data_IF_088640043388
#
_entry.id   IF_088640043388
#
_cell.length_a   1.000
_cell.length_b   1.000
_cell.length_c   1.000
_cell.angle_alpha   90.00
_cell.angle_beta   90.00
_cell.angle_gamma   90.00
#
_symmetry.space_group_name_H-M   'P 1'
#
loop_
_entity.id
_entity.type
_entity.pdbx_description
1 polymer ?
#
# COMPACT_ATOMS: atom_id res chain seq x y z
N UNK A 1 9.94 -8.28 9.01
CA UNK A 1 10.11 -8.40 7.88
C UNK A 1 11.01 -7.20 7.20
N UNK A 2 10.96 -5.40 7.30
CA UNK A 2 11.54 -4.99 6.90
C UNK A 2 12.60 -4.51 7.55
N UNK A 3 12.73 -4.30 9.10
CA UNK A 3 14.25 -4.82 9.80
C UNK A 3 15.62 -5.59 8.95
N UNK A 4 15.18 -6.77 9.41
CA UNK A 4 16.10 -7.93 8.80
C UNK A 4 16.17 -7.41 6.74
N UNK A 5 15.20 -6.66 6.15
CA UNK A 5 15.61 -6.02 5.03
C UNK A 5 16.86 -5.31 5.20
N UNK A 6 16.68 -4.39 5.76
CA UNK A 6 17.10 -2.92 5.79
C UNK A 6 18.76 -3.71 6.27
N UNK A 7 18.85 -4.77 7.23
CA UNK A 7 20.31 -5.22 7.85
C UNK A 7 20.92 -5.62 6.11
N UNK A 8 20.28 -6.93 5.80
CA UNK A 8 20.74 -7.12 4.55
C UNK A 8 20.86 -6.04 3.47
N UNK A 9 20.26 -4.94 2.95
CA UNK A 9 20.59 -4.04 2.12
C UNK A 9 21.73 -3.14 2.74
N UNK A 10 22.15 -3.16 4.41
CA UNK A 10 23.52 -2.33 4.33
C UNK A 10 24.58 -3.27 4.04
N UNK A 11 24.34 -4.79 4.75
CA UNK A 11 25.39 -5.63 4.37
C UNK A 11 26.03 -5.65 2.71
N UNK A 12 25.20 -5.83 1.88
CA UNK A 12 24.99 -5.97 0.22
C UNK A 12 25.75 -4.88 -0.51
N UNK A 13 25.37 -3.80 0.32
CA UNK A 13 25.55 -2.13 -0.26
C UNK A 13 26.70 -1.52 0.39
N UNK A 14 27.65 -2.42 1.30
CA UNK A 14 28.92 -2.10 1.77
C UNK A 14 29.96 -2.32 0.94
N UNK A 15 29.48 -4.11 0.44
CA UNK A 15 30.33 -4.70 0.04
C UNK A 15 30.58 -4.12 -1.80
N UNK A 16 29.56 -3.80 -1.95
CA UNK A 16 29.29 -2.25 -3.40
C UNK A 16 30.10 -1.39 -3.31
N UNK A 17 30.33 -0.82 -2.16
CA UNK A 17 31.20 0.10 -2.07
C UNK A 17 30.63 1.31 -1.56
N UNK A 18 29.19 1.45 -1.40
CA UNK A 18 28.37 2.38 -0.80
C UNK A 18 29.24 3.08 0.20
N UNK A 19 29.45 4.41 0.54
CA UNK A 19 30.05 5.18 1.36
C UNK A 19 29.42 4.41 2.79
N UNK A 20 30.00 4.66 4.01
CA UNK A 20 29.90 4.42 5.25
C UNK A 20 28.42 5.02 5.94
N UNK A 21 29.02 6.54 5.55
CA UNK A 21 28.49 7.80 5.90
C UNK A 21 26.76 7.18 5.31
N UNK A 22 26.34 7.00 4.42
CA UNK A 22 25.14 6.72 3.54
C UNK A 22 24.27 5.38 4.48
N UNK A 23 25.09 4.64 5.32
CA UNK A 23 24.29 3.10 5.37
C UNK A 23 22.97 3.68 7.02
N UNK A 24 23.35 4.34 7.40
CA UNK A 24 22.41 4.69 8.68
C UNK A 24 21.04 5.14 7.77
N UNK A 25 21.25 6.31 6.98
CA UNK A 25 19.97 6.68 6.35
C UNK A 25 19.43 5.78 5.82
N UNK A 26 20.05 5.21 4.76
CA UNK A 26 19.45 3.80 3.61
C UNK A 26 18.80 2.84 4.81
N UNK A 27 19.35 2.32 5.58
CA UNK A 27 18.80 1.59 6.97
C UNK A 27 17.50 1.83 7.59
N UNK A 28 17.44 3.15 7.77
CA UNK A 28 16.50 3.85 8.19
C UNK A 28 15.24 3.57 7.21
N UNK A 29 15.40 4.22 6.21
CA UNK A 29 14.50 4.12 4.72
C UNK A 29 13.94 2.96 4.51
N UNK A 30 15.34 1.74 4.75
CA UNK A 30 14.65 0.74 4.13
C UNK A 30 13.56 0.35 5.63
N UNK A 31 13.96 0.08 6.41
CA UNK A 31 13.57 -0.21 8.19
C UNK A 31 12.17 0.11 7.95
N UNK A 32 11.71 1.52 7.59
CA UNK A 32 10.66 2.10 8.09
C UNK A 32 9.85 2.12 7.01
N UNK A 33 9.54 2.03 6.02
CA UNK A 33 8.67 2.05 4.66
C UNK A 33 7.75 1.19 4.96
N UNK A 34 7.76 0.20 5.48
CA UNK A 34 6.79 -1.28 5.34
C UNK A 34 5.75 -0.29 6.47
N UNK A 35 4.38 -0.30 6.17
CA UNK A 35 3.32 0.00 6.96
C UNK A 35 2.89 -1.16 8.32
N UNK A 36 3.39 -2.39 8.08
CA UNK A 36 3.19 -3.67 9.01
C UNK A 36 4.21 -2.47 10.24
N UNK A 37 5.15 -2.86 10.20
CA UNK A 37 6.42 -2.25 10.90
C UNK A 37 5.79 -1.35 11.76
N UNK A 38 5.39 -0.24 12.19
CA UNK A 38 4.85 1.09 12.45
C UNK A 38 6.10 1.99 12.49
N UNK A 39 7.31 1.93 11.93
CA UNK A 39 8.68 2.75 12.33
C UNK A 39 8.03 3.72 11.58
N UNK A 40 8.69 5.01 12.26
CA UNK A 40 8.13 6.34 12.02
C UNK A 40 8.96 6.96 10.87
N UNK A 41 8.90 7.66 9.78
CA UNK A 41 9.97 8.13 9.16
C UNK A 41 10.48 9.31 9.38
N UNK A 42 11.54 9.43 9.86
CA UNK A 42 12.03 10.43 10.55
C UNK A 42 13.23 11.64 9.21
N UNK A 43 13.48 10.31 8.00
CA UNK A 43 14.57 11.51 7.29
C UNK A 43 13.34 11.54 5.94
N UNK A 44 14.15 12.35 5.10
CA UNK A 44 13.33 12.58 3.97
C UNK A 44 13.20 11.54 2.77
N UNK A 45 14.50 10.84 2.98
CA UNK A 45 14.92 9.74 2.12
C UNK A 45 13.49 8.63 2.16
N UNK A 46 13.55 8.15 3.91
CA UNK A 46 12.40 7.67 4.18
C UNK A 46 10.98 7.61 3.93
N UNK A 47 10.55 9.07 4.25
CA UNK A 47 9.11 9.55 3.92
C UNK A 47 9.13 9.27 2.31
N UNK A 48 9.82 9.70 1.10
CA UNK A 48 10.20 9.23 -0.15
C UNK A 48 9.94 8.38 -0.62
N UNK A 49 10.55 7.47 0.62
CA UNK A 49 10.56 5.71 -0.16
C UNK A 49 9.33 5.20 0.21
N UNK A 50 8.86 5.39 1.37
CA UNK A 50 7.49 5.14 1.99
C UNK A 50 6.12 5.74 1.09
N UNK A 51 6.19 6.92 0.43
CA UNK A 51 5.34 7.20 -0.39
C UNK A 51 5.55 6.47 -1.21
N UNK A 52 6.82 6.50 -2.23
CA UNK A 52 6.96 5.39 -2.96
C UNK A 52 6.19 4.22 -3.90
N UNK A 53 6.66 3.33 -2.52
CA UNK A 53 6.02 1.66 -1.68
C UNK A 53 4.42 2.12 -1.58
N UNK A 54 4.04 2.84 -0.79
CA UNK A 54 2.14 2.95 -0.91
C UNK A 54 1.61 3.71 -2.02
N UNK A 55 2.17 4.66 -2.86
CA UNK A 55 1.68 4.82 -3.96
C UNK A 55 1.88 3.25 -5.45
N UNK A 56 2.55 2.66 -5.21
CA UNK A 56 1.94 1.20 -5.59
C UNK A 56 0.95 0.25 -5.40
N UNK A 57 0.70 0.30 -4.15
CA UNK A 57 -0.57 -0.27 -3.94
C UNK A 57 -1.65 0.54 -4.06
N UNK A 58 -1.70 1.46 -4.75
CA UNK A 58 -3.10 2.50 -5.39
C UNK A 58 -3.07 2.71 -7.17
N UNK A 59 -4.36 3.30 -7.56
CA UNK A 59 -4.52 3.01 -8.84
C UNK A 59 -4.82 1.52 -9.37
N UNK A 60 -4.85 1.70 -10.58
CA UNK A 60 -4.41 0.69 -11.33
C UNK A 60 -3.84 -0.48 -11.33
N UNK A 61 -2.77 -0.67 -10.68
CA UNK A 61 -1.26 -1.57 -10.26
C UNK A 61 -2.10 -1.78 -9.26
N UNK A 62 -2.74 -0.82 -8.50
CA UNK A 62 -2.93 -1.45 -6.65
C UNK A 62 -4.71 -2.14 -7.48
N UNK A 63 -5.26 -2.22 -8.37
CA UNK A 63 -6.29 -2.63 -7.91
C UNK A 63 -5.77 -4.64 -8.50
N UNK A 64 -5.53 -4.06 -9.84
CA UNK A 64 -4.83 -5.78 -9.86
C UNK A 64 -3.91 -6.31 -8.61
N UNK A 65 -3.15 -5.66 -8.09
CA UNK A 65 -2.39 -6.87 -7.25
C UNK A 65 -4.08 -6.91 -5.95
N UNK A 66 -4.57 -6.16 -5.73
CA UNK A 66 -5.49 -6.38 -4.48
C UNK A 66 -5.96 -7.61 -5.18
N UNK A 67 -7.17 -7.41 -6.35
CA UNK A 67 -7.69 -8.76 -6.54
C UNK A 67 -6.81 -10.16 -6.91
N UNK A 68 -5.63 -9.93 -6.84
CA UNK A 68 -4.60 -11.37 -7.61
C UNK A 68 -4.39 -11.83 -6.41
N UNK A 69 -4.19 -11.38 -5.00
CA UNK A 69 -3.62 -11.02 -3.89
C UNK A 69 -4.83 -11.72 -3.37
N UNK A 70 -5.72 -11.59 -2.67
CA UNK A 70 -7.22 -12.09 -2.91
C UNK A 70 -7.17 -13.16 -3.13
N UNK A 71 -7.64 -13.60 -4.43
CA UNK A 71 -7.56 -14.62 -4.68
C UNK A 71 -6.40 -15.83 -4.89
N UNK A 72 -4.82 -15.27 -4.47
CA UNK A 72 -4.32 -16.41 -4.38
C UNK A 72 -4.37 -16.66 -2.43
N UNK A 73 -5.06 -16.20 -2.14
CA UNK A 73 -5.21 -16.21 -0.37
C UNK A 73 -6.20 -16.80 -0.27
N UNK A 74 -7.65 -16.92 -1.34
CA UNK A 74 -8.60 -18.03 -1.48
C UNK A 74 -9.82 -17.34 -1.01
N UNK A 75 -9.77 -15.72 -0.93
CA UNK A 75 -10.56 -14.41 -0.63
C UNK A 75 -11.49 -14.46 -2.06
N UNK A 76 -12.52 -13.74 -2.41
CA UNK A 76 -13.29 -13.64 -3.44
C UNK A 76 -13.17 -12.09 -3.75
N UNK A 77 -13.03 -11.17 -5.07
CA UNK A 77 -13.73 -10.41 -5.88
C UNK A 77 -14.16 -9.47 -4.79
N UNK A 78 -15.54 -9.88 -3.83
CA UNK A 78 -16.31 -8.94 -3.56
C UNK A 78 -17.84 -9.72 -2.69
N UNK A 79 -18.37 -9.91 -1.82
CA UNK A 79 -19.29 -10.10 -1.55
C UNK A 79 -21.01 -10.36 -2.96
N UNK A 80 -21.62 -11.48 -2.54
CA UNK A 80 -22.21 -11.61 -3.81
C UNK A 80 -23.79 -10.73 -3.56
N UNK A 81 -23.64 -10.88 -2.24
CA UNK A 81 -25.56 -10.12 -1.26
C UNK A 81 -24.66 -8.73 -1.03
N UNK A 82 -24.21 -8.54 -0.55
CA UNK A 82 -23.32 -7.04 0.09
C UNK A 82 -21.72 -6.77 -0.25
N UNK A 83 -21.92 -6.38 -1.57
CA UNK A 83 -20.45 -6.08 -2.18
C UNK A 83 -19.93 -4.99 -1.36
N UNK A 84 -20.74 -3.88 -0.88
CA UNK A 84 -20.78 -2.25 -0.04
C UNK A 84 -20.43 -2.88 1.50
N UNK A 85 -20.36 -4.44 2.03
CA UNK A 85 -20.92 -4.17 3.43
C UNK A 85 -21.63 -3.24 4.32
N UNK A 86 -22.76 -3.19 3.76
CA UNK A 86 -24.14 -1.98 4.16
C UNK A 86 -24.86 -2.85 5.21
N UNK A 87 -24.70 -4.33 5.38
CA UNK A 87 -25.00 -4.88 6.60
C UNK A 87 -24.52 -5.81 7.22
N UNK A 88 -23.11 -6.05 6.76
CA UNK A 88 -22.34 -7.09 7.56
C UNK A 88 -21.06 -5.91 7.70
N UNK A 89 -19.74 -6.10 9.05
CA UNK A 89 -18.25 -5.74 9.12
C UNK A 89 -17.84 -5.80 7.63
N UNK A 90 -16.78 -5.19 7.20
CA UNK A 90 -16.05 -5.06 6.46
C UNK A 90 -14.99 -6.34 6.36
N UNK A 91 -14.48 -7.02 5.76
CA UNK A 91 -13.66 -8.23 5.91
C UNK A 91 -12.33 -8.19 4.72
N UNK A 92 -11.83 -7.43 4.58
CA UNK A 92 -10.67 -7.54 3.57
C UNK A 92 -9.46 -9.05 3.59
N UNK A 93 -10.10 -9.54 4.16
CA UNK A 93 -9.45 -11.08 4.04
C UNK A 93 -10.22 -11.65 3.12
N UNK A 94 -11.34 -12.02 3.04
CA UNK A 94 -12.54 -12.54 2.91
C UNK A 94 -12.87 -12.01 1.29
N UNK A 95 -12.82 -10.47 1.35
CA UNK A 95 -13.13 -9.60 0.12
C UNK A 95 -12.54 -8.92 -0.29
N UNK A 96 -11.88 -8.50 -1.83
CA UNK A 96 -11.04 -7.75 -2.49
C UNK A 96 -11.32 -6.58 -2.36
N UNK A 97 -12.88 -6.12 -2.35
CA UNK A 97 -13.51 -4.71 -2.52
C UNK A 97 -13.57 -4.10 -1.43
N UNK A 98 -13.58 -5.03 0.07
CA UNK A 98 -13.55 -4.18 1.32
C UNK A 98 -12.29 -3.81 1.25
N UNK A 99 -11.22 -4.27 0.90
CA UNK A 99 -9.76 -4.18 0.93
C UNK A 99 -9.78 -2.48 1.22
N UNK A 100 -10.28 -1.65 -0.56
CA UNK A 100 -10.26 -0.69 -0.78
C UNK A 100 -10.69 0.47 0.49
N UNK A 101 -11.42 0.07 1.37
CA UNK A 101 -12.25 0.65 2.40
C UNK A 101 -11.58 0.62 3.70
N UNK A 102 -10.65 -1.17 4.17
CA UNK A 102 -10.04 -1.16 5.56
C UNK A 102 -8.66 -0.57 5.64
N UNK A 103 -7.97 -0.25 3.78
CA UNK A 103 -7.04 0.02 4.08
C UNK A 103 -6.86 1.48 2.95
N UNK A 104 -6.89 0.77 1.66
CA UNK A 104 -6.27 1.57 0.74
C UNK A 104 -6.76 3.17 0.76
N UNK A 105 -7.64 3.55 0.52
CA UNK A 105 -8.49 4.68 0.72
C UNK A 105 -7.89 5.62 1.85
N UNK A 106 -7.55 4.78 3.19
CA UNK A 106 -6.91 5.40 4.04
C UNK A 106 -5.11 5.81 4.00
N UNK A 107 -4.94 4.96 2.58
CA UNK A 107 -3.37 5.59 2.51
C UNK A 107 -3.01 7.14 2.15
N UNK A 108 -4.10 7.59 1.57
CA UNK A 108 -3.89 9.33 1.13
C UNK A 108 -3.46 10.02 1.81
N UNK A 109 -3.95 9.56 3.45
CA UNK A 109 -3.69 10.56 4.33
C UNK A 109 -2.96 10.32 5.00
N UNK A 110 -2.20 9.15 4.91
CA UNK A 110 -1.34 8.42 5.83
C UNK A 110 0.11 9.21 4.81
N UNK A 111 0.42 9.70 3.44
CA UNK A 111 1.42 9.97 2.87
C UNK A 111 2.02 11.04 3.61
N UNK A 112 3.33 10.78 3.66
CA UNK A 112 4.51 11.64 4.02
C UNK A 112 4.55 13.54 3.54
N UNK A 113 4.59 13.32 1.77
CA UNK A 113 4.80 14.31 1.31
C UNK A 113 3.66 14.80 0.54
N UNK A 114 3.62 16.50 -0.10
CA UNK A 114 2.73 16.48 -0.59
C UNK A 114 2.41 16.05 -1.63
N UNK A 115 3.67 15.74 -2.76
CA UNK A 115 3.77 15.00 -3.88
C UNK A 115 2.75 13.86 -4.06
N UNK A 116 3.68 12.79 -2.56
CA UNK A 116 3.15 11.46 -2.12
C UNK A 116 1.61 11.75 -2.30
N UNK A 117 0.97 12.70 -1.72
CA UNK A 117 -0.81 12.86 -1.19
C UNK A 117 -1.56 13.51 -2.59
N UNK A 118 -0.74 14.15 -3.21
CA UNK A 118 -1.35 14.63 -4.50
C UNK A 118 -1.78 13.36 -5.22
N UNK A 119 -0.96 12.78 -5.74
CA UNK A 119 -0.58 10.95 -6.66
C UNK A 119 -1.19 10.28 -5.77
N UNK A 120 -1.49 10.26 -4.88
CA UNK A 120 -2.26 9.45 -3.82
C UNK A 120 -3.95 9.44 -4.15
N UNK A 121 -3.96 10.72 -3.82
CA UNK A 121 -5.44 11.21 -3.97
C UNK A 121 -6.10 10.94 -5.63
N UNK A 122 -5.23 11.26 -6.53
CA UNK A 122 -5.92 10.77 -8.14
C UNK A 122 -5.58 9.41 -8.52
N UNK A 123 -4.97 8.76 -7.37
CA UNK A 123 -5.18 7.63 -7.88
C UNK A 123 -6.01 6.38 -6.95
N UNK A 124 -6.38 7.19 -6.31
CA UNK A 124 -7.46 6.84 -4.66
C UNK A 124 -8.80 6.97 -6.07
N UNK A 125 -8.64 8.07 -6.25
CA UNK A 125 -10.11 8.95 -7.57
C UNK A 125 -10.64 7.81 -8.34
N UNK A 126 -9.78 7.41 -8.77
CA UNK A 126 -9.56 6.39 -10.16
C UNK A 126 -10.39 5.36 -9.77
N UNK A 127 -9.66 4.44 -8.09
CA UNK A 127 -10.03 3.50 -7.63
C UNK A 127 -11.31 3.18 -7.40
N UNK A 128 -12.18 4.49 -6.88
CA UNK A 128 -13.28 4.65 -6.46
C UNK A 128 -14.35 4.71 -7.47
N UNK A 129 -13.89 5.57 -9.33
CA UNK A 129 -14.29 5.51 -10.19
C UNK A 129 -14.84 3.98 -10.62
N UNK A 130 -13.80 3.07 -10.73
CA UNK A 130 -14.03 1.84 -11.02
C UNK A 130 -15.04 0.68 -10.73
N UNK A 131 -14.58 0.65 -8.90
CA UNK A 131 -15.35 0.83 -7.64
C UNK A 131 -16.62 0.87 -8.19
N UNK A 132 -17.19 1.72 -8.50
CA UNK A 132 -18.54 2.69 -8.86
C UNK A 132 -19.35 2.38 -9.88
N UNK A 133 -18.21 2.24 -11.02
CA UNK A 133 -18.54 0.85 -12.46
C UNK A 133 -18.67 -0.50 -12.14
N UNK A 134 -17.97 -1.25 -11.32
CA UNK A 134 -18.00 -2.33 -11.09
C UNK A 134 -19.46 -2.88 -10.36
N UNK A 135 -20.02 -1.78 -9.27
CA UNK A 135 -20.91 -2.02 -8.66
C UNK A 135 -22.36 -1.99 -9.45
N UNK A 136 -22.09 -1.01 -10.57
CA UNK A 136 -23.15 -0.63 -11.18
C UNK A 136 -23.16 -1.78 -12.31
N UNK A 137 -22.11 -2.48 -12.93
CA UNK A 137 -22.31 -3.49 -13.79
C UNK A 137 -22.78 -5.26 -12.89
N UNK A 138 -23.16 -5.02 -11.43
CA UNK A 138 -23.19 -6.14 -11.12
C UNK A 138 -24.59 -6.01 -10.33
N UNK A 139 -25.35 -4.78 -10.80
CA UNK A 139 -27.01 -4.48 -10.25
C UNK A 139 -26.49 -4.03 -8.55
N UNK A 140 -25.43 -3.58 -8.16
CA UNK A 140 -25.71 -2.81 -7.07
C UNK A 140 -25.87 -1.91 -6.53
#
# INVERSE_FOLDING_TARGET
ASPLSAELAVKVLHELGVPTAKLPALHHAVAAHSFSARIPCETVEARILQDADRLEALGAIGLVRMFLVSGALGGAGFDATDPMAMNRPLDDRAYALDHLEVKLFGLVETMNTATGRAIAAERADWMASFRTRLLSEIGA
#
